data_IF_692612282095
#
_entry.id   IF_692612282095
#
_cell.length_a   1.000
_cell.length_b   1.000
_cell.length_c   1.000
_cell.angle_alpha   90.00
_cell.angle_beta   90.00
_cell.angle_gamma   90.00
#
_symmetry.space_group_name_H-M   'P 1'
#
loop_
_entity.id
_entity.type
_entity.pdbx_description
1 polymer ?
#
# COMPACT_ATOMS: atom_id res chain seq x y z
N UNK A 1 -29.76 0.41 9.44
CA UNK A 1 -29.73 1.90 9.91
C UNK A 1 -28.68 1.52 8.54
N UNK A 2 -28.77 2.89 7.51
CA UNK A 2 -27.49 2.59 6.65
C UNK A 2 -26.38 3.63 7.22
N UNK A 3 -25.63 2.92 7.40
CA UNK A 3 -24.20 3.39 7.79
C UNK A 3 -23.85 5.01 7.20
N UNK A 4 -24.05 5.91 7.87
CA UNK A 4 -23.88 7.37 7.51
C UNK A 4 -22.42 7.61 7.20
N UNK A 5 -21.70 8.57 6.26
CA UNK A 5 -20.53 9.08 6.51
C UNK A 5 -20.83 10.28 6.80
N UNK A 6 -19.94 10.76 7.99
CA UNK A 6 -19.92 11.95 8.52
C UNK A 6 -18.35 12.20 8.66
N UNK A 7 -18.14 13.38 8.25
CA UNK A 7 -16.59 14.21 8.18
C UNK A 7 -16.50 15.12 9.51
N UNK A 8 -16.00 14.76 10.74
CA UNK A 8 -15.87 15.45 12.22
C UNK A 8 -14.84 16.40 11.91
N UNK A 9 -14.84 17.63 12.27
CA UNK A 9 -14.06 18.67 12.57
C UNK A 9 -13.85 19.28 13.88
N UNK A 10 -13.38 19.63 14.62
CA UNK A 10 -13.68 20.33 16.09
C UNK A 10 -14.60 19.62 16.66
N UNK A 11 -15.32 18.51 17.06
CA UNK A 11 -16.09 17.94 17.71
C UNK A 11 -17.50 18.38 16.85
N UNK A 12 -17.80 18.70 15.89
CA UNK A 12 -18.63 18.95 15.05
C UNK A 12 -18.96 17.91 13.86
N UNK A 13 -19.97 17.64 13.92
CA UNK A 13 -20.54 16.44 13.03
C UNK A 13 -21.27 16.92 11.45
N UNK A 14 -20.43 16.39 10.18
CA UNK A 14 -20.75 16.99 9.13
C UNK A 14 -21.20 15.75 8.05
N UNK A 15 -22.15 15.92 7.64
CA UNK A 15 -23.38 14.67 7.23
C UNK A 15 -23.60 14.63 5.87
N UNK A 16 -24.27 15.91 5.19
CA UNK A 16 -25.16 16.01 4.17
C UNK A 16 -24.25 16.02 2.79
N UNK A 17 -23.81 15.15 2.78
CA UNK A 17 -22.72 15.01 1.42
C UNK A 17 -23.42 14.46 0.07
N UNK A 18 -23.50 15.10 -0.98
CA UNK A 18 -23.73 14.50 -2.44
C UNK A 18 -23.24 13.36 -2.89
N UNK A 19 -21.29 13.24 -2.46
CA UNK A 19 -20.97 12.59 -2.91
C UNK A 19 -19.52 12.18 -1.84
N UNK A 20 -19.60 11.17 -1.65
CA UNK A 20 -18.31 10.82 -1.12
C UNK A 20 -17.20 9.69 -1.23
N UNK A 21 -16.24 9.65 -1.59
CA UNK A 21 -15.10 8.34 -1.65
C UNK A 21 -14.06 8.78 -0.22
N UNK A 22 -13.73 7.21 0.16
CA UNK A 22 -12.88 7.19 1.18
C UNK A 22 -12.00 5.88 0.49
N UNK A 23 -10.46 6.35 0.42
CA UNK A 23 -9.34 4.97 -0.43
C UNK A 23 -8.32 4.67 0.74
N UNK A 24 -8.52 3.17 0.82
CA UNK A 24 -7.60 2.81 1.38
C UNK A 24 -6.42 1.46 0.92
N UNK A 25 -5.53 1.48 0.35
CA UNK A 25 -4.63 0.54 -0.19
C UNK A 25 -3.32 0.29 0.74
N UNK A 26 -2.91 -0.97 0.22
CA UNK A 26 -1.73 -1.44 0.66
C UNK A 26 -0.31 -1.27 0.07
N UNK A 27 -0.65 -0.47 -0.78
CA UNK A 27 0.67 0.08 -1.25
C UNK A 27 0.78 1.61 -0.94
N UNK A 28 0.00 1.95 -0.52
CA UNK A 28 -0.28 3.38 -0.03
C UNK A 28 -0.25 3.39 1.79
N UNK A 29 0.46 4.67 2.42
CA UNK A 29 0.83 4.47 3.67
C UNK A 29 -0.65 4.84 4.51
N UNK A 30 -0.88 5.84 3.73
CA UNK A 30 -1.90 6.90 3.79
C UNK A 30 -3.14 6.57 3.26
N UNK A 31 -4.24 6.42 3.82
CA UNK A 31 -5.73 7.05 3.61
C UNK A 31 -5.95 8.02 2.83
N UNK A 32 -7.24 8.34 1.99
CA UNK A 32 -7.70 9.55 1.59
C UNK A 32 -8.88 9.78 0.95
N UNK A 33 -9.74 10.82 1.32
CA UNK A 33 -11.21 10.87 1.02
C UNK A 33 -11.42 12.23 0.26
N UNK A 34 -12.08 12.02 -0.31
CA UNK A 34 -12.97 13.30 -1.60
C UNK A 34 -14.11 13.18 -1.21
N UNK A 35 -14.64 14.55 -0.95
CA UNK A 35 -16.44 14.89 -0.11
C UNK A 35 -16.92 15.89 -0.68
N UNK A 36 -18.04 15.81 -1.54
CA UNK A 36 -18.60 16.64 -2.26
C UNK A 36 -20.21 17.22 -1.76
N UNK A 37 -20.46 18.60 -1.69
CA UNK A 37 -21.21 19.04 -1.00
C UNK A 37 -22.06 19.93 -2.03
N UNK A 38 -23.28 19.69 -2.35
CA UNK A 38 -24.12 21.30 -2.92
C UNK A 38 -24.92 21.86 -1.75
N UNK A 39 -23.94 23.04 -1.85
CA UNK A 39 -24.64 24.25 -0.82
C UNK A 39 -25.84 24.95 -1.40
N UNK A 40 -26.81 24.77 -0.84
CA UNK A 40 -27.76 25.56 -1.22
C UNK A 40 -27.97 26.61 -0.01
N UNK A 41 -27.08 27.43 -0.59
CA UNK A 41 -27.08 28.73 0.59
C UNK A 41 -28.48 29.31 0.32
N UNK A 42 -29.57 29.32 1.45
CA UNK A 42 -30.38 30.01 1.84
C UNK A 42 -30.24 31.21 2.76
N UNK A 43 -29.47 32.52 1.86
CA UNK A 43 -29.69 33.67 2.34
C UNK A 43 -28.70 33.70 3.65
N UNK A 44 -27.46 33.53 3.87
CA UNK A 44 -26.81 34.14 4.61
C UNK A 44 -25.16 34.01 4.44
N UNK A 45 -24.66 34.67 4.94
CA UNK A 45 -23.12 35.51 4.58
C UNK A 45 -22.05 34.62 5.53
N UNK A 46 -22.29 33.60 5.57
CA UNK A 46 -21.14 33.15 6.24
C UNK A 46 -21.02 31.72 5.46
N UNK A 47 -19.46 31.60 5.34
CA UNK A 47 -18.41 30.69 4.36
C UNK A 47 -18.59 29.38 5.35
N UNK A 48 -18.53 28.54 5.14
CA UNK A 48 -18.96 26.98 5.30
C UNK A 48 -17.13 27.00 6.61
N UNK A 49 -17.35 26.93 7.72
CA UNK A 49 -16.03 27.18 8.50
C UNK A 49 -15.29 25.57 8.22
N UNK A 50 -14.83 25.18 6.81
CA UNK A 50 -14.12 24.30 6.80
C UNK A 50 -13.06 24.93 6.07
N UNK A 51 -11.40 24.66 6.40
CA UNK A 51 -10.47 24.76 5.84
C UNK A 51 -9.39 24.16 5.76
N UNK A 52 -8.61 24.36 4.04
CA UNK A 52 -7.06 23.71 4.01
C UNK A 52 -6.47 23.41 5.75
N UNK A 53 -5.81 22.41 5.84
CA UNK A 53 -5.10 22.63 6.85
C UNK A 53 -5.85 22.33 8.06
N UNK A 54 -6.88 22.18 8.30
CA UNK A 54 -7.96 21.48 9.66
C UNK A 54 -7.43 20.23 9.90
N UNK A 55 -7.12 19.68 11.19
CA UNK A 55 -7.48 17.87 11.84
C UNK A 55 -8.80 17.81 11.70
N UNK A 56 -9.12 16.30 10.71
CA UNK A 56 -10.57 15.94 10.34
C UNK A 56 -10.43 14.33 10.94
N UNK A 57 -11.74 14.14 10.94
CA UNK A 57 -12.11 12.37 10.94
C UNK A 57 -13.14 12.37 10.06
N UNK A 58 -12.79 11.29 9.03
CA UNK A 58 -14.11 10.61 8.62
C UNK A 58 -14.66 9.45 9.28
N UNK A 59 -16.02 9.14 9.71
CA UNK A 59 -16.18 8.23 10.30
C UNK A 59 -17.27 7.33 9.09
N UNK A 60 -17.88 6.09 9.58
CA UNK A 60 -18.34 5.23 8.57
C UNK A 60 -19.48 4.87 9.72
N UNK A 61 -20.77 4.77 9.83
CA UNK A 61 -21.55 4.41 10.85
C UNK A 61 -21.20 3.94 11.99
N UNK A 62 -20.05 5.54 12.75
CA UNK A 62 -19.66 5.86 13.90
C UNK A 62 -18.77 5.12 14.19
N UNK A 63 -17.89 4.69 12.88
CA UNK A 63 -16.33 3.53 13.21
C UNK A 63 -15.48 4.43 12.40
N UNK A 64 -14.39 5.25 13.02
CA UNK A 64 -13.54 5.85 12.22
C UNK A 64 -12.85 5.27 11.41
N UNK A 65 -12.68 5.79 10.04
CA UNK A 65 -11.55 5.35 8.67
C UNK A 65 -10.64 6.33 8.72
N UNK A 66 -10.56 7.26 8.50
CA UNK A 66 -9.79 8.50 8.40
C UNK A 66 -9.35 9.40 9.78
N UNK A 67 -8.27 9.38 10.28
CA UNK A 67 -7.72 10.57 11.26
C UNK A 67 -6.76 11.32 10.38
N UNK A 68 -6.72 12.24 9.73
CA UNK A 68 -6.19 13.65 9.51
C UNK A 68 -6.21 14.72 9.24
N UNK A 69 -6.11 15.09 8.10
CA UNK A 69 -5.79 16.44 7.36
C UNK A 69 -6.95 16.89 6.66
N UNK A 70 -7.30 18.05 6.28
CA UNK A 70 -8.05 18.56 4.63
C UNK A 70 -6.61 19.25 4.20
N UNK A 71 -6.29 18.44 3.22
CA UNK A 71 -5.44 19.00 2.17
C UNK A 71 -6.07 20.22 1.79
N UNK A 72 -7.29 20.32 0.89
CA UNK A 72 -7.73 21.22 0.18
C UNK A 72 -9.74 21.02 0.54
N UNK A 73 -9.55 22.41 0.03
CA UNK A 73 -11.00 22.87 -0.25
C UNK A 73 -11.39 23.82 -1.15
N UNK A 74 -12.04 23.12 -2.45
CA UNK A 74 -12.62 24.34 -3.37
C UNK A 74 -14.17 24.30 -3.30
N UNK A 75 -14.40 25.92 -2.71
CA UNK A 75 -15.83 26.37 -3.09
C UNK A 75 -15.93 26.54 -4.35
N UNK A 76 -17.32 26.47 -5.37
CA UNK A 76 -17.41 26.69 -6.32
C UNK A 76 -18.59 27.70 -6.31
N UNK A 77 -19.11 28.23 -7.20
CA UNK A 77 -20.19 28.74 -7.70
C UNK A 77 -20.55 29.03 -9.17
N UNK A 78 -21.84 28.94 -10.03
CA UNK A 78 -22.56 29.50 -10.80
C UNK A 78 -23.62 29.70 -10.67
N UNK A 79 -24.28 30.30 -11.82
CA UNK A 79 -25.54 31.35 -11.39
C UNK A 79 -26.40 30.18 -10.81
N UNK A 80 -26.22 28.98 -11.31
CA UNK A 80 -27.33 27.90 -10.73
C UNK A 80 -26.91 26.77 -9.64
N UNK A 81 -25.74 26.85 -9.73
CA UNK A 81 -25.30 25.97 -8.33
C UNK A 81 -24.22 26.32 -7.71
N UNK A 82 -24.30 25.87 -6.47
CA UNK A 82 -23.37 25.98 -5.26
C UNK A 82 -22.48 25.07 -5.02
N UNK A 83 -21.30 24.86 -5.22
CA UNK A 83 -20.60 23.51 -4.40
C UNK A 83 -19.67 23.47 -3.85
N UNK A 84 -18.84 22.41 -2.61
CA UNK A 84 -17.86 22.40 -2.08
C UNK A 84 -17.16 21.18 -2.24
N UNK A 85 -16.04 21.06 -2.29
CA UNK A 85 -14.94 19.65 -2.79
C UNK A 85 -14.58 19.99 -1.73
N UNK A 86 -14.02 18.82 -0.66
CA UNK A 86 -12.96 18.85 0.01
C UNK A 86 -12.82 18.10 0.30
N UNK A 87 -10.93 17.83 0.08
CA UNK A 87 -10.31 16.49 0.00
C UNK A 87 -9.19 16.47 1.12
N UNK A 88 -8.46 15.19 1.72
CA UNK A 88 -7.64 15.29 2.31
C UNK A 88 -7.10 13.72 2.52
N UNK A 89 -6.17 14.07 3.65
CA UNK A 89 -5.27 12.46 4.19
C UNK A 89 -5.60 12.00 5.24
N UNK A 90 -4.94 10.68 5.47
CA UNK A 90 -4.52 10.34 7.23
C UNK A 90 -3.14 11.02 7.41
N UNK A 91 -3.38 11.47 8.95
CA UNK A 91 -2.11 11.91 9.16
C UNK A 91 -0.63 10.95 8.77
N UNK A 92 -0.93 9.74 8.47
CA UNK A 92 0.46 9.34 7.51
C UNK A 92 1.17 9.75 7.09
N UNK A 93 0.16 10.50 6.20
CA UNK A 93 0.83 11.05 4.85
C UNK A 93 2.08 12.23 5.01
N UNK A 94 1.92 13.06 6.15
CA UNK A 94 3.08 13.56 6.56
C UNK A 94 4.55 12.75 6.51
N UNK A 95 4.25 11.25 7.23
CA UNK A 95 5.57 10.90 7.04
C UNK A 95 6.07 10.57 5.22
N UNK A 96 5.66 10.46 4.05
CA UNK A 96 5.84 10.74 2.61
C UNK A 96 6.44 11.94 2.65
N UNK A 97 5.55 13.21 3.21
CA UNK A 97 5.77 14.30 2.51
C UNK A 97 7.11 15.02 3.14
N UNK A 98 7.39 14.77 4.37
CA UNK A 98 8.18 15.77 5.43
C UNK A 98 9.66 14.27 5.90
N UNK A 99 10.61 15.33 5.68
CA UNK A 99 11.83 15.08 5.87
C UNK A 99 11.95 14.51 7.55
N UNK A 100 12.98 13.37 7.42
CA UNK A 100 13.12 12.57 8.83
C UNK A 100 14.08 13.26 9.42
N UNK A 101 13.51 14.05 10.90
CA UNK A 101 14.49 15.02 11.59
C UNK A 101 14.71 14.18 12.82
N UNK A 102 15.66 13.54 13.12
CA UNK A 102 16.19 12.57 14.74
C UNK A 102 17.57 13.22 15.14
N UNK A 103 18.05 12.92 16.25
CA UNK A 103 19.33 13.22 17.28
C UNK A 103 18.85 12.06 17.80
N UNK A 104 20.66 11.17 17.06
CA UNK A 104 21.52 11.51 16.62
C UNK A 104 21.47 10.94 14.96
N UNK A 105 20.32 10.62 14.68
CA UNK A 105 20.30 10.39 13.28
C UNK A 105 20.03 8.98 12.99
N UNK A 106 20.63 7.84 13.93
CA UNK A 106 21.06 6.73 14.18
C UNK A 106 20.80 5.50 15.00
N UNK A 107 20.32 4.74 14.00
CA UNK A 107 19.61 3.38 15.55
C UNK A 107 20.54 2.14 15.92
N UNK A 108 20.92 1.71 16.72
CA UNK A 108 21.75 0.98 16.78
C UNK A 108 21.25 -0.61 17.34
N UNK A 109 21.34 -1.89 16.72
CA UNK A 109 20.33 -2.90 17.55
C UNK A 109 19.08 -2.64 17.71
N UNK A 110 18.11 -2.14 16.70
CA UNK A 110 16.76 -1.31 16.92
C UNK A 110 16.09 -2.71 16.14
N UNK A 111 14.64 -2.48 16.75
CA UNK A 111 13.91 -3.92 15.83
C UNK A 111 12.97 -2.34 14.91
N UNK A 112 12.58 -3.05 13.83
CA UNK A 112 11.92 -2.44 12.90
C UNK A 112 10.49 -1.57 13.22
N UNK A 113 9.80 -1.88 14.53
CA UNK A 113 8.46 -1.53 15.25
C UNK A 113 8.89 -0.08 15.96
N UNK A 114 10.46 -0.34 16.73
CA UNK A 114 10.73 1.12 17.62
C UNK A 114 11.78 1.74 16.74
N UNK A 115 12.08 1.34 15.57
CA UNK A 115 12.53 2.61 14.23
C UNK A 115 11.38 3.41 14.04
N UNK A 116 10.39 2.76 13.34
CA UNK A 116 8.91 3.08 12.73
C UNK A 116 8.37 3.74 13.95
N UNK A 117 8.28 3.80 14.88
CA UNK A 117 7.61 4.62 16.68
C UNK A 117 8.20 5.84 16.50
N UNK A 118 10.00 5.83 16.12
CA UNK A 118 10.59 6.81 16.63
C UNK A 118 10.32 7.76 15.35
N UNK A 119 10.37 7.73 14.40
CA UNK A 119 10.08 8.31 12.84
C UNK A 119 8.95 8.75 12.71
N UNK A 120 8.00 7.81 13.14
CA UNK A 120 6.21 8.18 13.07
C UNK A 120 6.06 9.29 14.94
N UNK A 121 6.84 9.38 15.81
CA UNK A 121 6.38 10.28 16.58
C UNK A 121 5.98 11.30 16.72
N UNK A 122 6.84 12.30 16.05
CA UNK A 122 7.22 13.65 15.64
C UNK A 122 5.83 13.81 15.02
N UNK A 123 5.30 13.41 14.71
CA UNK A 123 3.95 13.02 13.27
C UNK A 123 2.92 13.08 14.04
N UNK A 124 2.71 12.48 15.08
CA UNK A 124 1.83 11.76 16.43
C UNK A 124 1.06 10.92 15.67
N UNK A 125 1.76 10.05 14.76
CA UNK A 125 1.22 8.82 13.96
C UNK A 125 1.50 7.73 15.00
N UNK A 126 0.40 6.72 15.18
CA UNK A 126 0.53 5.73 15.68
C UNK A 126 0.54 4.66 15.46
N UNK A 127 2.40 3.72 15.91
CA UNK A 127 2.67 2.77 14.93
C UNK A 127 2.56 1.25 15.60
N UNK A 128 1.60 0.57 15.16
CA UNK A 128 1.25 -0.96 15.78
C UNK A 128 1.99 -2.16 14.64
N UNK A 129 2.23 -3.52 14.78
CA UNK A 129 2.49 -4.44 14.57
C UNK A 129 1.55 -5.98 14.48
N UNK A 130 1.47 -6.39 13.12
CA UNK A 130 0.84 -7.65 13.38
C UNK A 130 1.22 -8.58 12.67
N UNK A 131 1.73 -9.10 13.89
CA UNK A 131 2.82 -10.40 13.92
C UNK A 131 4.25 -10.28 14.41
N UNK A 132 4.85 -10.86 14.20
CA UNK A 132 6.43 -10.86 14.18
C UNK A 132 6.90 -9.88 13.28
N UNK A 133 7.61 -9.26 13.86
CA UNK A 133 8.56 -8.15 13.22
C UNK A 133 9.86 -8.39 12.59
N UNK A 134 10.17 -9.79 13.01
CA UNK A 134 11.77 -10.03 12.88
C UNK A 134 12.95 -9.53 14.15
N UNK A 135 13.77 -9.89 13.83
CA UNK A 135 15.09 -9.70 14.58
C UNK A 135 15.66 -8.03 14.55
N UNK A 136 16.53 -7.69 15.79
CA UNK A 136 16.53 -6.63 15.23
C UNK A 136 17.69 -6.02 14.39
N UNK A 137 17.54 -4.74 13.64
CA UNK A 137 18.47 -4.48 12.65
C UNK A 137 19.62 -3.90 13.40
N UNK A 138 21.02 -4.55 13.14
CA UNK A 138 21.91 -3.96 13.69
C UNK A 138 22.63 -2.53 13.38
N UNK A 139 22.32 -1.92 12.50
CA UNK A 139 22.49 -0.42 12.25
C UNK A 139 21.35 -0.01 11.37
N UNK A 140 20.53 1.37 11.70
CA UNK A 140 20.10 2.18 10.43
C UNK A 140 20.38 3.26 10.80
N UNK A 141 20.85 4.15 9.83
CA UNK A 141 21.27 5.80 9.80
C UNK A 141 20.37 6.07 8.75
N UNK A 142 19.63 7.33 9.25
CA UNK A 142 19.09 8.90 8.10
C UNK A 142 19.69 9.09 7.23
N UNK A 143 20.04 9.68 6.01
CA UNK A 143 20.32 10.21 4.90
C UNK A 143 19.71 11.50 4.87
N UNK A 144 20.57 12.44 4.66
CA UNK A 144 20.20 13.84 4.55
C UNK A 144 18.96 14.14 3.50
N UNK A 145 18.29 14.53 3.92
CA UNK A 145 17.06 14.75 3.01
C UNK A 145 15.52 13.55 2.64
N UNK A 146 16.08 12.66 3.41
CA UNK A 146 15.27 11.55 3.39
C UNK A 146 14.00 11.91 3.82
N UNK A 147 12.80 11.10 3.68
CA UNK A 147 11.46 11.22 4.07
C UNK A 147 11.12 10.20 5.28
N UNK A 148 10.82 10.98 6.34
CA UNK A 148 10.41 8.86 7.30
C UNK A 148 10.18 7.78 6.53
N UNK A 149 9.30 7.76 5.89
CA UNK A 149 8.77 6.53 5.36
C UNK A 149 9.69 6.27 4.36
N UNK A 150 10.91 6.61 3.76
CA UNK A 150 11.94 6.00 2.67
C UNK A 150 12.68 5.42 3.79
N UNK A 151 12.84 6.37 4.89
CA UNK A 151 14.19 5.37 6.05
C UNK A 151 13.42 4.46 6.48
N UNK A 152 12.14 4.52 6.81
CA UNK A 152 11.35 3.27 7.27
C UNK A 152 11.48 1.94 6.54
N UNK A 153 10.70 2.84 5.03
CA UNK A 153 10.58 1.44 3.98
C UNK A 153 12.13 0.51 3.99
N UNK A 154 13.51 0.97 4.01
CA UNK A 154 14.70 0.31 4.27
C UNK A 154 14.95 -0.66 4.77
N UNK A 155 14.23 -0.23 6.22
CA UNK A 155 13.92 -1.00 7.37
C UNK A 155 12.92 -2.40 7.39
N UNK A 156 12.08 -1.81 6.74
CA UNK A 156 10.59 -2.75 6.31
C UNK A 156 11.15 -3.95 5.09
N UNK A 157 11.67 -3.35 4.46
CA UNK A 157 12.41 -4.50 3.15
C UNK A 157 13.08 -5.46 3.42
N UNK A 158 13.96 -5.19 4.84
CA UNK A 158 15.21 -6.17 4.93
C UNK A 158 14.16 -7.22 6.51
N UNK A 159 13.23 -7.21 6.65
CA UNK A 159 12.05 -7.82 7.39
C UNK A 159 11.18 -8.21 6.90
N UNK A 160 10.84 -8.72 5.14
CA UNK A 160 9.58 -8.65 4.32
C UNK A 160 8.43 -8.32 5.40
N UNK A 161 8.11 -6.76 5.83
CA UNK A 161 7.29 -6.14 6.22
C UNK A 161 6.92 -5.05 5.46
N UNK A 162 5.42 -4.93 5.15
CA UNK A 162 4.87 -3.63 4.66
C UNK A 162 4.18 -2.93 5.49
N UNK A 163 4.22 -1.27 5.74
CA UNK A 163 3.37 -0.28 6.27
C UNK A 163 1.97 -0.50 5.89
N UNK A 164 0.88 -0.20 6.05
CA UNK A 164 -0.84 -0.41 5.76
C UNK A 164 -1.19 0.88 6.87
N UNK A 165 -1.92 1.98 6.41
CA UNK A 165 -2.93 2.67 6.89
C UNK A 165 -3.88 1.76 7.95
N UNK A 166 -3.79 1.92 9.15
CA UNK A 166 -4.67 1.07 10.34
C UNK A 166 -6.09 1.23 10.11
N UNK A 167 -6.17 3.15 9.20
CA UNK A 167 -7.91 3.60 9.63
C UNK A 167 -8.27 4.54 10.80
N UNK A 168 -7.16 5.07 11.13
CA UNK A 168 -7.34 5.88 12.75
C UNK A 168 -6.07 6.74 12.33
N UNK A 169 -5.58 6.96 11.75
CA UNK A 169 -4.32 8.08 11.25
C UNK A 169 -3.13 7.20 11.91
N UNK A 170 -3.20 6.18 12.21
CA UNK A 170 -1.54 5.35 12.03
C UNK A 170 -1.27 4.68 11.18
N UNK A 171 0.01 3.27 11.51
CA UNK A 171 -0.13 2.62 10.43
C UNK A 171 0.05 1.58 11.35
N UNK A 172 0.06 0.34 10.62
CA UNK A 172 0.00 -1.06 11.09
C UNK A 172 1.12 -1.40 10.32
N UNK A 173 2.33 -2.31 10.71
CA UNK A 173 3.42 -3.18 10.06
C UNK A 173 2.80 -5.00 9.90
N UNK A 174 3.15 -4.73 9.35
CA UNK A 174 2.08 -6.17 8.16
C UNK A 174 3.02 -7.55 7.64
N UNK A 175 2.76 -8.46 7.60
CA UNK A 175 3.05 -9.50 5.50
C UNK A 175 1.63 -9.47 5.36
N UNK A 176 1.80 -9.61 3.95
CA UNK A 176 0.59 -9.67 3.03
C UNK A 176 -0.08 -10.54 3.81
N UNK A 177 -1.36 -10.90 3.81
CA UNK A 177 -2.54 -12.11 3.52
C UNK A 177 -2.43 -12.85 5.02
N UNK A 178 -1.96 -12.20 5.91
CA UNK A 178 -2.46 -12.67 7.26
C UNK A 178 -3.77 -12.51 8.04
N UNK A 179 -4.64 -11.86 7.45
CA UNK A 179 -6.25 -11.60 7.49
C UNK A 179 -7.07 -12.99 7.10
N UNK A 180 -8.24 -12.93 7.74
CA UNK A 180 -9.24 -13.99 6.93
C UNK A 180 -10.22 -12.48 6.73
N UNK A 181 -10.84 -12.45 5.53
CA UNK A 181 -12.50 -12.15 5.61
C UNK A 181 -13.50 -13.01 6.11
N UNK A 182 -14.50 -12.00 6.43
CA UNK A 182 -15.80 -13.12 7.24
C UNK A 182 -16.85 -13.08 6.02
N UNK A 183 -16.87 -12.14 4.53
CA UNK A 183 -17.24 -12.67 3.77
C UNK A 183 -16.82 -13.46 2.59
N UNK A 184 -17.31 -13.55 1.87
CA UNK A 184 -17.57 -14.02 0.24
C UNK A 184 -17.57 -13.45 -0.80
N UNK A 185 -16.85 -13.29 -2.26
CA UNK A 185 -17.09 -12.27 -3.14
C UNK A 185 -17.94 -13.69 -3.87
N UNK A 186 -19.18 -13.49 -4.37
CA UNK A 186 -19.49 -14.36 -5.71
C UNK A 186 -20.48 -13.70 -7.01
N UNK A 187 -20.33 -14.09 -7.53
CA UNK A 187 -20.78 -13.72 -8.82
C UNK A 187 -22.43 -13.98 -8.87
N UNK A 188 -23.18 -13.13 -9.00
CA UNK A 188 -24.51 -13.36 -9.15
C UNK A 188 -25.16 -13.43 -7.24
N UNK A 189 -24.72 -13.29 -6.37
CA UNK A 189 -25.35 -13.07 -5.11
C UNK A 189 -24.62 -12.02 -4.44
N UNK A 190 -23.84 -11.56 -4.35
CA UNK A 190 -23.00 -10.01 -3.47
C UNK A 190 -21.77 -9.19 -4.70
N UNK A 191 -22.18 -9.32 -5.37
CA UNK A 191 -21.47 -8.28 -6.24
C UNK A 191 -22.32 -7.91 -7.49
N UNK A 192 -21.66 -6.53 -7.22
CA UNK A 192 -23.16 -5.41 -8.36
C UNK A 192 -22.16 -5.37 -9.74
N UNK A 193 -20.89 -5.59 -9.72
CA UNK A 193 -19.69 -5.29 -10.98
C UNK A 193 -18.50 -5.89 -10.79
N UNK A 194 -17.69 -6.59 -11.17
CA UNK A 194 -16.56 -7.13 -11.43
C UNK A 194 -15.79 -6.70 -12.89
N UNK A 195 -14.74 -6.28 -12.36
CA UNK A 195 -13.74 -6.47 -13.63
C UNK A 195 -12.34 -7.28 -13.33
N UNK A 196 -11.48 -7.92 -14.53
CA UNK A 196 -11.02 -8.72 -13.95
C UNK A 196 -9.54 -8.31 -15.05
N UNK A 197 -8.25 -7.10 -14.65
CA UNK A 197 -7.50 -7.25 -15.50
C UNK A 197 -6.00 -8.39 -14.93
N UNK A 198 -5.87 -8.55 -16.24
CA UNK A 198 -4.39 -9.77 -16.88
C UNK A 198 -3.89 -9.01 -17.86
N UNK A 199 -2.51 -8.79 -17.22
CA UNK A 199 -1.54 -8.06 -18.13
C UNK A 199 -0.69 -8.80 -18.13
N UNK A 200 0.20 -8.91 -19.08
CA UNK A 200 1.41 -9.74 -19.58
C UNK A 200 2.40 -9.29 -19.98
N UNK A 201 2.42 -7.78 -19.69
CA UNK A 201 3.38 -6.56 -20.26
C UNK A 201 5.14 -7.01 -19.35
N UNK A 202 4.43 -6.71 -17.99
CA UNK A 202 5.50 -7.04 -17.13
C UNK A 202 5.66 -8.72 -16.93
N UNK A 203 5.34 -9.70 -17.55
CA UNK A 203 5.74 -10.89 -18.11
C UNK A 203 6.75 -11.30 -18.34
N UNK A 204 7.26 -12.46 -18.29
CA UNK A 204 8.74 -12.43 -18.78
C UNK A 204 8.72 -14.09 -18.96
N UNK A 205 9.40 -15.15 -20.11
CA UNK A 205 9.33 -16.93 -20.23
C UNK A 205 10.63 -17.17 -19.01
N UNK A 206 11.31 -16.13 -18.98
CA UNK A 206 12.73 -16.66 -18.65
C UNK A 206 13.36 -15.39 -18.08
N UNK A 207 13.43 -15.90 -16.50
CA UNK A 207 14.10 -14.80 -15.78
C UNK A 207 15.53 -15.37 -15.47
N UNK A 208 16.37 -14.91 -16.17
CA UNK A 208 17.86 -15.16 -15.65
C UNK A 208 18.41 -13.92 -14.91
N UNK A 209 19.33 -14.17 -13.74
CA UNK A 209 19.98 -13.56 -12.58
C UNK A 209 21.61 -13.92 -12.74
N UNK A 210 22.11 -12.67 -13.09
CA UNK A 210 23.72 -12.64 -12.98
C UNK A 210 23.83 -12.18 -12.52
N UNK A 211 25.34 -12.39 -11.20
CA UNK A 211 25.80 -12.00 -10.14
C UNK A 211 27.41 -12.37 -9.86
N UNK A 212 28.00 -11.83 -9.28
CA UNK A 212 29.79 -12.14 -8.69
C UNK A 212 28.97 -12.72 -6.94
N UNK A 213 30.57 -13.62 -6.44
CA UNK A 213 30.43 -13.77 -5.79
C UNK A 213 31.62 -13.37 -5.67
N UNK A 214 32.62 -13.65 -3.65
CA UNK A 214 33.76 -13.21 -3.30
C UNK A 214 34.68 -13.93 -3.83
N UNK A 215 36.10 -13.75 -4.87
CA UNK A 215 37.25 -14.64 -4.62
C UNK A 215 37.55 -14.85 -3.17
N UNK A 216 37.96 -16.22 -3.97
CA UNK A 216 38.28 -17.35 -2.42
C UNK A 216 39.96 -17.72 -3.24
N UNK A 217 40.89 -18.02 -1.96
CA UNK A 217 41.95 -18.67 -2.41
C UNK A 217 42.06 -19.87 -3.49
N UNK A 218 40.65 -20.84 -3.19
CA UNK A 218 40.33 -21.65 -4.46
C UNK A 218 39.88 -21.37 -5.68
N UNK A 219 39.17 -20.44 -5.32
CA UNK A 219 37.49 -20.14 -6.46
C UNK A 219 37.76 -18.24 -6.70
N UNK A 220 38.96 -18.13 -7.95
CA UNK A 220 39.18 -16.94 -8.35
C UNK A 220 39.03 -16.74 -10.10
N UNK A 221 38.78 -15.62 -10.72
CA UNK A 221 38.69 -14.50 -12.10
C UNK A 221 37.13 -15.36 -12.32
N UNK A 222 37.08 -16.60 -13.22
CA UNK A 222 36.04 -16.70 -14.32
C UNK A 222 34.85 -17.15 -13.46
N UNK A 223 35.46 -18.03 -12.49
CA UNK A 223 34.22 -18.72 -11.57
C UNK A 223 33.65 -18.02 -10.55
N UNK A 224 34.28 -17.32 -10.58
CA UNK A 224 33.71 -15.79 -9.20
C UNK A 224 32.62 -15.15 -9.83
N UNK A 225 32.71 -14.68 -11.15
CA UNK A 225 31.98 -14.15 -11.83
C UNK A 225 30.83 -14.87 -12.51
N UNK A 226 31.09 -15.92 -12.49
CA UNK A 226 30.10 -17.02 -13.60
C UNK A 226 28.72 -17.48 -12.61
N UNK A 227 27.96 -16.54 -11.45
CA UNK A 227 27.27 -17.01 -10.77
C UNK A 227 25.86 -16.49 -11.48
N UNK A 228 25.49 -17.62 -11.65
CA UNK A 228 23.57 -17.78 -13.03
C UNK A 228 22.78 -18.75 -12.21
N UNK A 229 21.84 -17.86 -11.73
CA UNK A 229 20.36 -18.31 -11.62
C UNK A 229 18.99 -18.43 -13.27
N UNK A 230 18.66 -19.10 -13.03
CA UNK A 230 17.17 -18.92 -13.76
C UNK A 230 16.14 -19.97 -13.69
N UNK A 231 14.96 -19.30 -13.90
CA UNK A 231 13.72 -19.52 -13.87
C UNK A 231 12.77 -19.61 -15.13
N UNK A 232 11.88 -20.38 -15.16
CA UNK A 232 11.00 -20.33 -16.28
C UNK A 232 9.46 -20.32 -16.38
N UNK A 233 8.92 -19.17 -16.37
CA UNK A 233 7.49 -19.02 -16.49
C UNK A 233 6.71 -19.69 -17.37
N UNK A 234 6.11 -20.68 -17.48
CA UNK A 234 5.31 -22.12 -18.23
C UNK A 234 4.47 -21.34 -18.71
N UNK A 235 3.50 -20.29 -18.00
CA UNK A 235 2.17 -19.85 -18.76
C UNK A 235 2.66 -19.01 -20.01
N UNK A 236 4.11 -18.15 -19.94
CA UNK A 236 4.70 -17.34 -21.09
C UNK A 236 5.14 -18.56 -21.99
N UNK A 237 4.32 -18.65 -23.15
CA UNK A 237 4.94 -19.30 -24.35
C UNK A 237 5.40 -18.67 -25.29
N UNK A 238 5.60 -17.48 -25.62
CA UNK A 238 6.91 -16.56 -26.12
C UNK A 238 7.66 -16.51 -25.57
N UNK A 239 8.62 -16.46 -26.69
CA UNK A 239 10.52 -16.39 -26.01
C UNK A 239 10.62 -14.31 -25.71
N UNK A 240 10.57 -14.37 -24.18
CA UNK A 240 10.94 -12.77 -23.28
C UNK A 240 11.37 -13.27 -22.48
N UNK A 241 12.59 -13.27 -22.73
CA UNK A 241 13.86 -13.18 -21.55
C UNK A 241 14.14 -11.62 -20.85
N UNK A 242 13.97 -11.93 -19.45
CA UNK A 242 14.71 -11.06 -18.59
C UNK A 242 15.94 -11.27 -18.10
N UNK A 243 16.68 -10.66 -18.53
CA UNK A 243 18.17 -10.41 -17.63
C UNK A 243 18.50 -9.55 -16.33
N UNK A 244 18.49 -10.15 -15.14
CA UNK A 244 18.46 -9.17 -14.11
C UNK A 244 19.77 -9.20 -13.70
N UNK A 245 20.84 -8.41 -13.10
CA UNK A 245 21.77 -8.24 -12.27
C UNK A 245 21.58 -8.11 -10.75
N UNK A 246 22.19 -9.11 -10.19
CA UNK A 246 22.40 -9.09 -8.90
C UNK A 246 23.25 -7.81 -8.02
N UNK A 247 22.64 -7.52 -7.20
CA UNK A 247 23.32 -6.22 -6.92
C UNK A 247 24.29 -6.56 -5.69
N UNK A 248 23.84 -7.70 -4.94
CA UNK A 248 24.41 -8.62 -4.11
C UNK A 248 25.24 -9.60 -4.10
N UNK A 249 26.57 -9.63 -3.92
CA UNK A 249 27.60 -11.00 -3.90
C UNK A 249 26.86 -12.52 -3.33
N UNK A 250 26.67 -12.89 -4.15
CA UNK A 250 25.89 -14.40 -3.43
C UNK A 250 26.08 -15.77 -4.21
N UNK A 251 25.76 -16.95 -4.44
CA UNK A 251 25.88 -18.02 -5.47
C UNK A 251 24.88 -18.34 -6.05
N UNK A 252 24.71 -19.54 -7.04
CA UNK A 252 23.92 -19.42 -7.98
C UNK A 252 22.54 -20.41 -7.16
N UNK A 253 22.44 -20.54 -6.05
CA UNK A 253 21.47 -20.68 -5.37
C UNK A 253 20.50 -19.85 -4.66
N UNK A 254 21.23 -18.63 -4.67
CA UNK A 254 20.50 -16.89 -3.92
C UNK A 254 19.77 -16.57 -5.35
N UNK A 255 20.55 -16.78 -6.96
CA UNK A 255 20.14 -16.46 -8.09
C UNK A 255 19.39 -17.12 -8.35
N UNK A 256 18.92 -18.37 -8.37
CA UNK A 256 18.02 -19.43 -8.48
C UNK A 256 16.76 -18.60 -7.77
N UNK A 257 16.59 -17.84 -6.55
CA UNK A 257 15.61 -18.17 -5.27
C UNK A 257 15.16 -16.82 -6.24
N UNK A 258 16.40 -15.85 -6.45
CA UNK A 258 16.12 -14.56 -6.88
C UNK A 258 15.18 -14.48 -8.46
N UNK A 259 15.31 -15.12 -9.14
CA UNK A 259 14.78 -15.90 -10.47
C UNK A 259 13.45 -16.13 -9.74
N UNK A 260 13.00 -16.99 -9.64
CA UNK A 260 12.10 -17.96 -9.05
C UNK A 260 10.70 -16.78 -8.22
N UNK A 261 11.21 -15.90 -7.34
CA UNK A 261 10.73 -14.78 -6.65
C UNK A 261 10.03 -13.80 -7.61
N UNK A 262 11.22 -13.15 -8.64
CA UNK A 262 10.75 -12.26 -9.43
C UNK A 262 9.63 -12.89 -10.14
N UNK A 263 9.75 -14.12 -10.83
CA UNK A 263 8.68 -14.92 -11.30
C UNK A 263 7.60 -14.15 -10.75
N UNK A 264 7.02 -15.36 -9.57
CA UNK A 264 6.41 -15.57 -8.30
C UNK A 264 5.28 -13.52 -8.30
N UNK A 265 6.19 -12.69 -8.13
CA UNK A 265 5.96 -11.51 -8.01
C UNK A 265 5.39 -11.12 -8.93
N UNK A 266 6.12 -11.37 -9.85
CA UNK A 266 5.21 -10.25 -11.60
C UNK A 266 4.21 -11.29 -12.43
N UNK A 267 3.90 -12.55 -11.95
CA UNK A 267 2.68 -13.30 -12.31
C UNK A 267 1.19 -13.06 -11.20
N UNK A 268 1.81 -12.40 -9.92
CA UNK A 268 0.90 -12.36 -8.99
C UNK A 268 0.51 -10.95 -9.51
N UNK A 269 1.21 -9.81 -9.65
CA UNK A 269 0.54 -8.59 -10.54
C UNK A 269 0.11 -8.76 -11.12
N UNK A 270 0.15 -9.48 -12.37
CA UNK A 270 -0.35 -9.44 -13.66
C UNK A 270 -1.76 -9.72 -13.29
N UNK A 271 -2.10 -10.04 -12.88
CA UNK A 271 -3.63 -10.26 -12.28
C UNK A 271 -4.03 -9.30 -11.29
N UNK A 272 -4.92 -8.06 -11.92
CA UNK A 272 -5.99 -7.47 -10.54
C UNK A 272 -7.70 -7.55 -10.88
N UNK A 273 -8.01 -8.01 -9.76
CA UNK A 273 -9.61 -7.97 -9.80
C UNK A 273 -10.21 -6.75 -8.91
N UNK A 274 -11.14 -6.47 -9.73
CA UNK A 274 -12.10 -5.56 -8.95
C UNK A 274 -12.98 -5.92 -8.72
N UNK A 275 -13.84 -5.68 -7.82
CA UNK A 275 -14.98 -5.92 -7.33
C UNK A 275 -15.97 -4.69 -6.90
N UNK A 276 -17.01 -4.80 -6.80
CA UNK A 276 -18.47 -3.88 -6.27
C UNK A 276 -19.15 -4.22 -6.00
N UNK A 277 -19.26 -4.05 -4.63
CA UNK A 277 -20.42 -5.03 -3.66
C UNK A 277 -21.46 -3.33 -2.69
N UNK A 278 -22.55 -4.05 -2.51
CA UNK A 278 -23.10 -3.02 -1.77
C UNK A 278 -22.76 -3.22 -0.82
N UNK A 279 -23.03 -1.74 0.32
CA UNK A 279 -22.71 -1.22 1.43
C UNK A 279 -21.30 -1.10 1.71
N UNK A 280 -20.90 -0.86 2.95
CA UNK A 280 -20.08 -0.52 3.40
C UNK A 280 -19.34 -2.07 4.23
N UNK A 281 -20.01 -2.92 4.85
CA UNK A 281 -19.96 -3.98 5.61
C UNK A 281 -19.76 -5.09 4.46
N UNK A 282 -18.93 -6.32 5.26
CA UNK A 282 -18.93 -7.63 4.47
C UNK A 282 -20.06 -8.05 4.96
N UNK A 283 -20.78 -8.74 3.80
CA UNK A 283 -21.66 -9.45 3.85
C UNK A 283 -21.48 -11.09 4.19
N UNK A 284 -22.07 -11.62 5.08
CA UNK A 284 -22.48 -13.22 5.60
C UNK A 284 -22.87 -13.81 4.07
N UNK A 285 -23.60 -15.13 4.94
CA UNK A 285 -24.34 -16.22 4.54
C UNK A 285 -25.59 -15.21 4.32
N UNK A 286 -26.57 -15.18 3.40
CA UNK A 286 -27.61 -14.44 3.10
C UNK A 286 -28.12 -12.71 3.03
N UNK A 287 -27.37 -12.35 2.86
CA UNK A 287 -27.12 -10.94 2.07
C UNK A 287 -27.47 -9.94 3.08
N UNK A 288 -26.76 -9.98 4.73
CA UNK A 288 -26.89 -9.16 6.16
C UNK A 288 -25.77 -8.62 6.11
N UNK A 289 -26.13 -7.10 6.00
CA UNK A 289 -24.83 -6.18 5.67
C UNK A 289 -24.49 -6.28 7.41
N UNK A 290 -24.00 -7.48 8.07
CA UNK A 290 -24.12 -7.36 9.75
C UNK A 290 -22.85 -7.58 10.46
N UNK A 291 -21.48 -7.75 9.10
CA UNK A 291 -20.45 -7.97 9.42
C UNK A 291 -19.66 -6.31 9.69
N UNK A 292 -18.13 -6.63 9.80
CA UNK A 292 -17.38 -5.35 10.05
C UNK A 292 -17.14 -4.44 8.87
N UNK A 293 -16.70 -3.28 9.18
CA UNK A 293 -16.04 -2.41 7.65
C UNK A 293 -15.11 -3.75 6.62
N UNK A 294 -15.10 -3.45 5.33
CA UNK A 294 -14.18 -4.04 4.62
C UNK A 294 -12.87 -3.61 4.98
N UNK A 295 -11.48 -4.49 5.18
CA UNK A 295 -10.54 -4.20 5.75
C UNK A 295 -9.31 -4.21 4.66
N UNK A 296 -7.97 -3.84 4.85
CA UNK A 296 -6.96 -4.06 4.18
C UNK A 296 -6.55 -5.60 4.78
N UNK A 297 -5.30 -6.31 3.54
CA UNK A 297 -5.05 -7.29 4.36
C UNK A 297 -6.00 -8.68 4.61
N UNK A 298 -6.76 -8.64 4.36
CA UNK A 298 -7.39 -9.79 4.19
C UNK A 298 -7.76 -10.63 3.14
N UNK A 299 -7.89 -11.90 3.20
CA UNK A 299 -8.27 -13.05 2.90
C UNK A 299 -9.50 -13.41 2.01
N UNK A 300 -10.18 -12.72 1.48
CA UNK A 300 -11.38 -13.01 1.12
C UNK A 300 -11.69 -14.30 -0.08
N UNK A 301 -12.34 -15.30 -0.39
CA UNK A 301 -13.22 -16.36 -1.43
C UNK A 301 -13.86 -15.77 -2.48
N UNK A 302 -13.04 -15.37 -3.26
CA UNK A 302 -13.75 -15.19 -4.75
C UNK A 302 -13.83 -16.17 -5.96
N UNK A 303 -15.17 -15.93 -6.30
CA UNK A 303 -15.89 -16.93 -7.23
C UNK A 303 -15.91 -16.34 -8.18
N UNK A 304 -15.76 -15.55 -9.29
CA UNK A 304 -16.29 -15.20 -10.43
C UNK A 304 -16.17 -16.23 -11.85
N UNK A 305 -16.88 -16.53 -12.07
CA UNK A 305 -16.97 -17.53 -12.94
C UNK A 305 -16.71 -17.09 -14.28
N UNK A 306 -17.23 -15.93 -14.70
CA UNK A 306 -17.32 -15.20 -15.91
C UNK A 306 -15.73 -14.37 -16.16
N UNK A 307 -15.00 -14.22 -14.96
CA UNK A 307 -13.64 -13.82 -15.25
C UNK A 307 -12.80 -15.13 -15.04
N UNK A 308 -13.60 -16.52 -15.09
CA UNK A 308 -12.47 -17.62 -14.52
C UNK A 308 -11.62 -17.64 -13.19
N UNK A 309 -12.15 -16.86 -12.22
CA UNK A 309 -11.16 -17.00 -11.12
C UNK A 309 -12.09 -17.74 -9.98
N UNK A 310 -11.84 -18.43 -9.44
CA UNK A 310 -12.22 -19.35 -8.35
C UNK A 310 -11.31 -19.47 -7.10
N UNK A 311 -10.74 -18.38 -6.63
CA UNK A 311 -9.72 -18.50 -5.80
C UNK A 311 -9.44 -17.46 -4.66
N UNK A 312 -8.92 -17.97 -3.18
CA UNK A 312 -8.47 -16.65 -3.01
C UNK A 312 -7.73 -15.50 -2.97
N UNK A 313 -8.13 -14.39 -2.81
CA UNK A 313 -7.36 -13.51 -2.99
C UNK A 313 -7.62 -12.54 -2.01
N UNK A 314 -6.50 -11.53 -1.94
CA UNK A 314 -6.32 -10.44 -1.04
C UNK A 314 -6.84 -9.47 -1.02
N UNK A 315 -7.54 -8.88 -0.57
CA UNK A 315 -8.18 -7.50 -0.08
C UNK A 315 -7.24 -6.12 0.14
N UNK A 316 -6.27 -5.74 -1.79
CA UNK A 316 -5.39 -4.87 -1.36
C UNK A 316 -5.60 -3.38 -1.50
N UNK A 317 -7.07 -2.94 -1.75
CA UNK A 317 -7.53 -1.65 -1.79
C UNK A 317 -9.06 -2.28 -1.38
N UNK A 318 -9.39 -0.77 -0.82
CA UNK A 318 -10.79 -0.44 -0.16
C UNK A 318 -11.40 0.64 -0.47
N UNK A 319 -12.25 1.05 -1.13
CA UNK A 319 -12.98 2.10 -1.55
C UNK A 319 -14.28 2.28 -0.96
N UNK A 320 -14.68 2.62 -0.48
CA UNK A 320 -15.63 3.34 0.51
C UNK A 320 -17.07 4.43 -0.33
N UNK A 321 -17.37 4.14 -1.05
CA UNK A 321 -18.34 5.16 -2.21
C UNK A 321 -20.13 5.89 -1.37
N UNK A 322 -19.75 6.73 -1.90
CA UNK A 322 -21.65 7.33 -1.42
C UNK A 322 -21.66 8.15 -2.84
N UNK A 323 -22.98 7.71 -3.29
CA UNK A 323 -23.30 9.03 -3.83
C UNK A 323 -25.14 8.75 -4.48
N UNK A 324 -25.33 10.03 -5.17
CA UNK A 324 -26.90 9.78 -5.57
C UNK A 324 -27.43 8.78 -6.39
N UNK A 325 -26.11 8.27 -7.29
CA UNK A 325 -27.23 7.61 -8.43
C UNK A 325 -26.90 5.76 -8.07
N UNK A 326 -26.02 5.55 -7.35
CA UNK A 326 -25.22 4.14 -6.77
C UNK A 326 -25.35 3.75 -5.65
N UNK A 327 -26.01 4.90 -4.75
CA UNK A 327 -25.61 4.63 -3.09
C UNK A 327 -24.68 4.42 -2.03
N UNK A 328 -24.97 3.53 -1.49
CA UNK A 328 -23.39 3.18 -0.87
C UNK A 328 -23.01 1.84 -1.23
N UNK A 329 -21.18 2.10 -1.39
CA UNK A 329 -21.25 1.23 -2.42
C UNK A 329 -19.41 0.76 -2.00
N UNK A 330 -18.91 0.06 -2.03
CA UNK A 330 -17.73 -0.33 -1.68
C UNK A 330 -16.92 -1.54 -3.18
N UNK A 331 -15.56 -0.22 -2.90
CA UNK A 331 -14.61 -1.05 -4.39
C UNK A 331 -14.16 -1.57 -4.13
N UNK A 332 -13.62 -2.97 -3.96
CA UNK A 332 -12.01 -4.02 -3.54
C UNK A 332 -11.34 -4.31 -4.55
N UNK A 333 -10.14 -3.55 -4.03
CA UNK A 333 -9.19 -4.17 -5.42
C UNK A 333 -8.50 -5.50 -5.00
N UNK A 334 -8.43 -6.38 -5.86
CA UNK A 334 -8.25 -8.00 -5.32
C UNK A 334 -7.30 -8.69 -5.66
N UNK A 335 -6.10 -9.09 -5.26
CA UNK A 335 -4.68 -9.17 -5.54
C UNK A 335 -3.88 -10.38 -5.22
N UNK A 336 -3.27 -11.22 -5.63
CA UNK A 336 -2.90 -12.44 -4.87
C UNK A 336 -1.94 -11.99 -4.27
N UNK A 337 -1.55 -12.64 -2.93
CA UNK A 337 -0.50 -11.58 -1.84
C UNK A 337 0.88 -11.76 -2.08
N UNK A 338 1.55 -12.80 -3.44
CA UNK A 338 3.02 -13.09 -3.84
C UNK A 338 2.75 -11.47 -4.32
N UNK A 339 1.91 -10.97 -5.12
CA UNK A 339 2.52 -9.63 -5.46
C UNK A 339 3.07 -8.47 -4.61
N UNK A 340 2.68 -8.41 -3.06
CA UNK A 340 3.22 -7.86 -2.21
C UNK A 340 4.39 -8.56 -1.42
N UNK A 341 5.10 -9.59 -1.74
CA UNK A 341 6.25 -10.24 -1.27
C UNK A 341 7.51 -9.12 -1.66
N UNK A 342 8.22 -8.51 -1.02
CA UNK A 342 9.52 -7.63 -1.27
C UNK A 342 10.55 -9.09 -1.31
N UNK A 343 11.45 -8.33 -2.06
CA UNK A 343 12.63 -9.03 -2.44
C UNK A 343 13.40 -9.50 -1.44
N UNK A 344 13.66 -10.87 -1.26
CA UNK A 344 14.53 -12.20 -0.75
C UNK A 344 15.85 -11.19 -0.10
N UNK A 345 16.24 -10.69 1.04
CA UNK A 345 17.68 -10.15 0.78
C UNK A 345 18.13 -11.58 2.00
N UNK A 346 19.04 -11.56 1.19
CA UNK A 346 20.10 -12.25 2.51
C UNK A 346 20.67 -11.65 3.80
N UNK A 347 20.22 -12.13 5.09
CA UNK A 347 20.95 -12.00 6.45
C UNK A 347 22.60 -11.45 6.16
N UNK A 348 22.67 -10.20 6.24
CA UNK A 348 24.46 -10.65 6.61
C UNK A 348 24.16 -10.81 7.86
N UNK A 349 25.14 -11.97 8.29
CA UNK A 349 25.50 -12.61 9.54
C UNK A 349 26.85 -12.00 9.77
N UNK A 350 26.60 -11.21 10.75
CA UNK A 350 27.58 -10.27 11.59
C UNK A 350 28.86 -11.14 11.68
N UNK A 351 29.61 -10.36 10.29
CA UNK A 351 30.95 -10.56 10.02
C UNK A 351 31.73 -9.34 10.53
N UNK A 352 32.41 -9.10 11.68
CA UNK A 352 34.00 -8.15 12.01
C UNK A 352 34.83 -8.04 11.07
N UNK A 353 34.47 -7.10 10.55
CA UNK A 353 35.64 -7.00 9.30
C UNK A 353 35.52 -5.59 8.48
N UNK A 354 37.29 -4.51 9.14
CA UNK A 354 37.07 -3.51 9.04
C UNK A 354 37.27 -3.31 7.24
N UNK A 355 37.31 -2.12 6.64
CA UNK A 355 37.82 -1.99 5.19
C UNK A 355 36.90 -1.23 4.45
N UNK A 356 37.12 -0.16 4.11
CA UNK A 356 36.58 1.21 3.42
C UNK A 356 36.32 0.84 1.71
N UNK A 357 35.90 2.00 1.08
CA UNK A 357 35.53 1.56 -0.34
C UNK A 357 34.02 2.59 -0.39
N UNK A 358 34.29 3.64 -0.79
CA UNK A 358 32.78 4.31 -1.26
C UNK A 358 32.30 4.00 -2.48
N UNK A 359 31.07 3.41 -2.47
CA UNK A 359 30.59 3.32 -3.73
C UNK A 359 29.30 3.69 -4.08
N UNK A 360 29.39 4.67 -4.92
CA UNK A 360 28.15 5.32 -5.39
C UNK A 360 26.79 4.42 -5.61
N UNK A 361 26.14 4.26 -4.70
CA UNK A 361 24.85 3.78 -4.76
C UNK A 361 24.27 4.76 -5.88
N UNK A 362 23.85 4.05 -7.14
CA UNK A 362 22.94 4.22 -8.33
C UNK A 362 21.35 4.29 -7.05
N UNK A 363 20.70 5.11 -6.78
CA UNK A 363 19.49 5.01 -6.35
C UNK A 363 18.73 4.11 -7.47
N UNK A 364 18.38 2.70 -7.35
CA UNK A 364 17.57 1.68 -7.83
C UNK A 364 15.79 2.76 -7.02
N UNK A 365 15.23 2.99 -7.96
CA UNK A 365 13.92 3.60 -7.88
C UNK A 365 13.16 2.11 -7.35
N UNK A 366 13.08 1.64 -6.25
CA UNK A 366 12.16 0.91 -5.86
C UNK A 366 10.43 0.61 -5.88
N UNK A 367 10.24 -0.58 -5.90
CA UNK A 367 8.87 -0.58 -6.20
C UNK A 367 7.47 -0.01 -5.39
N UNK A 368 7.68 -0.03 -4.26
CA UNK A 368 7.42 0.74 -3.56
C UNK A 368 7.85 2.31 -3.47
N UNK A 369 8.17 2.41 -3.71
CA UNK A 369 8.74 4.01 -4.17
C UNK A 369 8.24 4.55 -5.55
N UNK A 370 7.87 3.25 -6.49
CA UNK A 370 7.42 3.47 -8.12
C UNK A 370 5.53 3.31 -7.41
N UNK A 371 5.54 2.73 -6.85
CA UNK A 371 4.01 2.87 -6.52
C UNK A 371 3.38 3.47 -5.85
N UNK A 372 4.58 4.44 -4.62
CA UNK A 372 3.77 5.65 -4.24
C UNK A 372 4.07 7.21 -5.19
N UNK A 373 5.12 6.78 -6.16
CA UNK A 373 5.24 7.99 -6.84
C UNK A 373 4.11 7.75 -8.02
N UNK A 374 3.71 6.34 -8.52
CA UNK A 374 2.54 5.71 -9.31
C UNK A 374 1.28 6.66 -8.96
N UNK A 375 1.08 6.24 -7.52
CA UNK A 375 -0.09 6.70 -6.69
C UNK A 375 -0.13 8.36 -6.53
N UNK A 376 0.81 9.30 -6.34
CA UNK A 376 1.53 10.49 -6.39
C UNK A 376 0.92 10.77 -8.44
N UNK A 377 1.39 10.29 -9.20
CA UNK A 377 1.33 10.69 -10.46
C UNK A 377 -0.35 10.41 -10.39
N UNK A 378 -1.21 9.63 -10.59
CA UNK A 378 -2.00 9.20 -10.28
C UNK A 378 -3.12 10.25 -9.86
N UNK A 379 -3.17 11.06 -8.86
CA UNK A 379 -3.28 12.28 -7.98
C UNK A 379 -3.18 13.81 -8.89
N UNK A 380 -1.80 13.97 -9.94
CA UNK A 380 -1.29 14.59 -10.32
C UNK A 380 -2.03 14.52 -11.95
N UNK A 381 -2.84 13.20 -12.19
CA UNK A 381 -3.38 13.04 -13.79
C UNK A 381 -4.97 13.14 -13.27
N UNK A 382 -4.95 13.51 -12.15
CA UNK A 382 -6.77 14.12 -11.81
C UNK A 382 -6.77 15.19 -11.85
N UNK A 383 -5.27 16.04 -12.38
CA UNK A 383 -6.04 17.75 -11.95
C UNK A 383 -6.37 17.91 -14.09
#
# INVERSE_FOLDING_TARGET
MADDITLRIDGVDWTYWTSVQVTRQMDAIAGTFSLALADKWIGGAQALPIAAGMACQILIGGEQVIDGYIDQVRPSFSATAHGISVTGRDRSADLVDCAAIHSPGQWLNCTVLQLAQALASPFGVNVTAEGDVGAPIASVKLEEGETAFEALDRALRQRELMACPDGKGGIVLLKAGAGTASGSLRQGENILSAEGQFDMADRFSDYIVKGQKPGTDKGWGKDACAVRGQYRDQAVQRYRPMLIRAEQSGDSSNAHQRAAWECSVRAARAVTVTATVQGFRQQGVGREQSGPLWQLNQMADVDLPYLRISQRLLVAGVEFRRDATSGSTTRLTLRDPAAFKPEPKKEEKGGSGSGGGDAKMEKEVDLQTRLAQDAAARQKAIK
#
